data_IF_699027423493
#
_entry.id   IF_699027423493
#
_cell.length_a   1.000
_cell.length_b   1.000
_cell.length_c   1.000
_cell.angle_alpha   90.00
_cell.angle_beta   90.00
_cell.angle_gamma   90.00
#
_symmetry.space_group_name_H-M   'P 1'
#
loop_
_entity.id
_entity.type
_entity.pdbx_description
1 polymer ?
#
# COMPACT_ATOMS: atom_id res chain seq x y z
N UNK A 1 -9.79 10.00 -27.13
CA UNK A 1 -8.27 9.80 -27.59
C UNK A 1 -7.91 8.90 -26.87
N UNK A 2 -6.77 7.87 -27.52
CA UNK A 2 -6.34 6.66 -26.81
C UNK A 2 -4.69 6.42 -27.45
N UNK A 3 -3.65 5.65 -26.79
CA UNK A 3 -2.23 5.54 -27.00
C UNK A 3 -2.52 4.34 -26.59
N UNK A 4 -1.48 3.45 -27.32
CA UNK A 4 -0.49 2.22 -26.76
C UNK A 4 0.32 2.69 -26.41
N UNK A 5 0.55 2.21 -25.46
CA UNK A 5 2.39 2.43 -24.71
C UNK A 5 3.28 1.05 -24.33
N UNK A 6 4.32 0.95 -24.81
CA UNK A 6 5.00 0.38 -23.89
C UNK A 6 5.84 0.39 -22.75
N UNK A 7 5.87 -0.86 -21.72
CA UNK A 7 6.14 -0.29 -20.39
C UNK A 7 6.63 -1.49 -20.19
N UNK A 8 7.82 -2.10 -18.84
CA UNK A 8 8.07 -3.44 -18.65
C UNK A 8 8.37 -4.79 -19.60
N UNK A 9 8.33 -4.28 -20.99
CA UNK A 9 8.27 -5.45 -22.04
C UNK A 9 6.84 -5.67 -22.79
N UNK A 10 5.51 -5.25 -22.03
CA UNK A 10 4.60 -4.81 -22.52
C UNK A 10 3.39 -3.82 -22.90
N UNK A 11 2.35 -4.11 -23.90
CA UNK A 11 1.84 -2.96 -24.20
C UNK A 11 0.48 -3.00 -23.62
N UNK A 12 0.37 -1.40 -23.37
CA UNK A 12 -1.14 -1.58 -22.63
C UNK A 12 -1.63 -0.63 -23.78
N UNK A 13 -3.14 -0.56 -23.80
CA UNK A 13 -3.72 0.63 -24.40
C UNK A 13 -4.52 1.56 -23.40
N UNK A 14 -4.88 2.88 -23.16
CA UNK A 14 -4.67 3.62 -22.12
C UNK A 14 -5.72 4.98 -22.96
N UNK A 15 -6.44 5.52 -22.06
CA UNK A 15 -6.78 7.14 -21.98
C UNK A 15 -6.75 7.44 -21.04
N UNK A 16 -6.73 9.05 -21.46
CA UNK A 16 -6.97 9.94 -20.07
C UNK A 16 -7.90 9.40 -19.32
N UNK A 17 -7.42 9.37 -17.36
CA UNK A 17 -8.09 9.41 -16.55
C UNK A 17 -7.92 7.56 -16.58
N UNK A 18 -7.57 6.97 -17.39
CA UNK A 18 -7.36 5.23 -17.01
C UNK A 18 -6.71 5.02 -15.67
N UNK A 19 -6.55 3.72 -14.83
CA UNK A 19 -6.08 3.25 -14.21
C UNK A 19 -5.23 1.94 -14.70
N UNK A 20 -4.10 1.80 -14.77
CA UNK A 20 -3.45 0.94 -15.19
C UNK A 20 -2.90 -0.03 -14.13
N UNK A 21 -1.98 -0.87 -14.12
CA UNK A 21 -1.81 -1.58 -13.45
C UNK A 21 -0.33 -2.41 -14.10
N UNK A 22 0.95 -1.86 -13.84
CA UNK A 22 2.32 -2.14 -14.96
C UNK A 22 3.59 -2.66 -13.75
N UNK A 23 4.36 -2.98 -14.67
CA UNK A 23 5.38 -3.74 -13.71
C UNK A 23 5.89 -2.59 -12.74
N UNK A 24 6.88 -2.78 -11.43
CA UNK A 24 7.51 -2.15 -10.74
C UNK A 24 8.27 -1.08 -11.77
N UNK A 25 7.90 0.00 -11.14
CA UNK A 25 8.25 1.19 -11.54
C UNK A 25 9.15 1.58 -10.01
N UNK A 26 10.28 2.72 -10.67
CA UNK A 26 10.78 3.38 -9.43
C UNK A 26 10.56 4.73 -9.69
N UNK A 27 9.88 4.90 -8.10
CA UNK A 27 9.49 5.74 -7.73
C UNK A 27 8.19 6.16 -6.24
N UNK A 28 7.90 7.46 -5.84
CA UNK A 28 7.06 7.52 -4.53
C UNK A 28 5.65 7.32 -5.02
N UNK A 29 4.42 7.29 -3.99
CA UNK A 29 3.29 7.19 -4.35
C UNK A 29 3.15 9.22 -4.78
N UNK A 30 2.05 9.51 -5.66
CA UNK A 30 2.31 11.18 -6.37
C UNK A 30 3.41 11.38 -7.16
N UNK A 31 4.14 10.38 -7.72
CA UNK A 31 5.68 11.14 -8.67
C UNK A 31 4.58 10.82 -10.22
N UNK A 32 5.38 12.21 -10.56
CA UNK A 32 4.73 12.04 -11.85
C UNK A 32 5.37 11.04 -12.89
N UNK A 33 5.32 10.30 -13.94
CA UNK A 33 5.96 9.63 -14.62
C UNK A 33 5.33 9.60 -16.13
N UNK A 34 6.20 10.01 -16.67
CA UNK A 34 6.35 10.09 -18.47
C UNK A 34 6.79 8.95 -19.36
N UNK A 35 5.64 8.30 -20.49
CA UNK A 35 6.20 7.24 -20.85
C UNK A 35 6.04 7.90 -22.52
N UNK A 36 7.41 7.79 -22.71
CA UNK A 36 8.04 8.18 -24.26
C UNK A 36 7.82 7.36 -25.25
N UNK A 37 7.40 5.62 -25.09
CA UNK A 37 7.32 4.61 -25.60
C UNK A 37 6.21 4.25 -26.25
N UNK A 38 5.98 5.18 -27.11
CA UNK A 38 4.17 5.23 -27.78
C UNK A 38 4.05 4.72 -28.76
N UNK A 39 3.60 3.65 -29.51
CA UNK A 39 3.91 2.84 -30.36
C UNK A 39 2.22 3.21 -31.54
N UNK A 40 1.31 3.76 -30.77
CA UNK A 40 0.07 4.06 -31.56
C UNK A 40 -0.64 4.71 -30.76
N UNK A 41 -1.48 5.79 -31.87
CA UNK A 41 -2.20 6.82 -31.00
C UNK A 41 -3.54 6.99 -32.17
N UNK A 42 -4.22 6.98 -31.49
CA UNK A 42 -5.94 6.51 -31.82
C UNK A 42 -7.15 7.60 -31.52
N UNK A 43 -7.86 8.72 -32.45
CA UNK A 43 -8.65 9.58 -32.07
C UNK A 43 -9.69 9.59 -33.30
N UNK A 44 -10.62 10.89 -32.85
CA UNK A 44 -11.97 10.21 -34.04
C UNK A 44 -11.56 10.95 -35.08
N UNK A 45 -10.16 11.83 -35.52
CA UNK A 45 -9.52 12.14 -36.86
C UNK A 45 -8.81 10.77 -37.44
N UNK A 46 -8.46 9.66 -36.74
CA UNK A 46 -7.98 7.99 -37.52
C UNK A 46 -7.26 7.60 -36.31
N UNK A 47 -5.92 7.17 -37.34
CA UNK A 47 -5.14 6.39 -36.19
C UNK A 47 -3.83 6.86 -36.82
N UNK A 48 -2.65 7.00 -36.12
CA UNK A 48 -1.52 7.12 -36.26
C UNK A 48 -1.02 5.95 -35.77
N UNK A 49 -0.25 5.11 -36.96
CA UNK A 49 1.04 4.26 -36.42
C UNK A 49 2.24 4.68 -36.34
N UNK A 50 2.81 4.26 -35.43
CA UNK A 50 4.61 4.24 -35.37
C UNK A 50 5.21 3.45 -36.15
N UNK A 51 6.20 3.64 -36.39
CA UNK A 51 7.66 2.56 -37.54
C UNK A 51 8.28 3.00 -36.81
N UNK A 52 9.59 2.03 -35.58
CA UNK A 52 8.32 1.09 -34.57
C UNK A 52 7.87 2.17 -33.74
N UNK A 53 8.02 3.41 -33.16
CA UNK A 53 7.31 4.70 -32.10
C UNK A 53 6.64 5.58 -33.21
N UNK A 54 6.23 6.58 -32.31
CA UNK A 54 5.76 8.03 -32.77
C UNK A 54 6.48 9.03 -32.08
N UNK A 55 7.37 9.95 -33.25
CA UNK A 55 8.05 11.12 -32.65
C UNK A 55 7.26 11.80 -32.34
N UNK A 56 7.93 12.21 -30.47
CA UNK A 56 7.37 13.46 -30.37
C UNK A 56 6.00 12.78 -29.42
N UNK A 57 5.59 11.90 -29.28
CA UNK A 57 4.75 11.54 -28.87
C UNK A 57 4.86 11.19 -27.27
N UNK A 58 3.90 11.19 -26.26
CA UNK A 58 4.17 11.51 -24.97
C UNK A 58 2.82 11.08 -24.17
N UNK A 59 2.63 10.08 -23.19
CA UNK A 59 1.81 9.78 -21.90
C UNK A 59 2.22 10.20 -20.59
N UNK A 60 1.71 11.17 -20.48
CA UNK A 60 1.99 11.27 -18.80
C UNK A 60 0.71 10.51 -17.62
N UNK A 61 1.69 10.33 -16.61
CA UNK A 61 0.58 9.76 -15.64
C UNK A 61 1.14 9.97 -14.35
N UNK A 62 0.54 10.08 -13.36
CA UNK A 62 0.48 9.82 -12.06
C UNK A 62 1.12 8.66 -11.64
N UNK A 63 2.00 8.31 -10.57
CA UNK A 63 2.28 6.81 -9.48
C UNK A 63 1.26 7.18 -8.56
N UNK A 64 0.02 6.01 -8.39
CA UNK A 64 -0.88 6.07 -7.16
C UNK A 64 -0.41 4.97 -6.50
N UNK A 65 -0.08 4.10 -6.24
CA UNK A 65 0.61 3.17 -5.18
C UNK A 65 1.65 2.23 -5.97
N UNK A 66 2.51 1.52 -5.16
CA UNK A 66 2.88 0.33 -5.57
C UNK A 66 2.84 -0.11 -4.43
N UNK A 67 2.35 -1.42 -5.11
CA UNK A 67 1.57 -2.81 -4.52
C UNK A 67 2.58 -4.11 -4.37
N UNK A 68 1.78 -4.91 -3.19
CA UNK A 68 1.98 -6.14 -3.94
C UNK A 68 0.68 -6.83 -4.29
N UNK A 69 0.60 -7.57 -6.01
CA UNK A 69 0.06 -8.11 -6.32
C UNK A 69 -0.93 -9.35 -5.42
N UNK A 70 -1.85 -10.18 -6.56
CA UNK A 70 -2.34 -10.83 -5.89
C UNK A 70 -1.35 -11.87 -5.42
N UNK A 71 -1.46 -12.49 -4.40
CA UNK A 71 -1.13 -13.56 -4.34
C UNK A 71 -1.39 -15.02 -4.91
N UNK A 72 -0.26 -15.28 -6.21
CA UNK A 72 -0.78 -16.68 -6.93
C UNK A 72 -0.09 -17.77 -5.90
N UNK A 73 -0.41 -18.83 -5.70
CA UNK A 73 0.00 -20.04 -5.04
C UNK A 73 0.63 -20.84 -6.04
N UNK A 74 1.52 -21.70 -5.98
CA UNK A 74 2.83 -22.20 -6.62
C UNK A 74 2.60 -23.76 -5.94
N UNK A 75 1.25 -24.69 -6.50
CA UNK A 75 1.69 -26.05 -6.36
C UNK A 75 2.32 -26.57 -6.71
N UNK A 76 3.58 -27.44 -6.38
CA UNK A 76 4.20 -28.67 -7.59
C UNK A 76 3.95 -30.00 -6.40
N UNK A 77 3.82 -30.94 -7.29
CA UNK A 77 3.31 -32.24 -6.41
C UNK A 77 3.78 -33.45 -7.76
N UNK A 78 4.41 -34.42 -6.97
CA UNK A 78 5.09 -35.56 -8.36
C UNK A 78 4.28 -36.62 -7.16
N UNK A 79 3.28 -37.43 -8.35
CA UNK A 79 2.62 -38.70 -7.99
C UNK A 79 3.34 -39.77 -7.32
N UNK A 80 3.12 -40.26 -5.92
CA UNK A 80 3.94 -41.55 -5.38
C UNK A 80 5.16 -41.20 -4.85
N UNK A 81 5.41 -40.48 -5.17
CA UNK A 81 6.93 -39.79 -4.53
C UNK A 81 7.10 -39.17 -3.60
N UNK A 82 5.67 -38.48 -2.47
CA UNK A 82 5.84 -37.73 -1.84
C UNK A 82 6.19 -36.36 -1.81
N UNK A 83 6.63 -36.27 -3.20
CA UNK A 83 6.95 -34.52 -3.08
C UNK A 83 6.02 -34.00 -3.59
N UNK A 84 5.69 -33.09 -2.07
CA UNK A 84 4.57 -31.96 -2.92
C UNK A 84 5.16 -30.60 -1.90
N UNK A 85 5.03 -29.30 -2.47
CA UNK A 85 5.74 -27.99 -2.38
C UNK A 85 4.70 -26.69 -2.70
N UNK A 86 4.12 -25.85 -1.74
CA UNK A 86 3.24 -25.49 -2.25
C UNK A 86 4.04 -23.94 -1.56
N UNK A 87 4.01 -22.99 -2.61
CA UNK A 87 4.53 -21.76 -2.52
C UNK A 87 3.66 -20.23 -2.68
N UNK A 88 3.77 -19.44 -2.34
CA UNK A 88 3.26 -17.83 -2.52
C UNK A 88 4.00 -17.14 -3.65
N UNK A 89 3.59 -16.54 -4.44
CA UNK A 89 4.42 -15.51 -5.19
C UNK A 89 3.71 -14.51 -5.39
N UNK A 90 4.06 -13.24 -4.64
CA UNK A 90 3.54 -12.05 -4.96
C UNK A 90 4.15 -10.95 -5.79
N UNK A 91 3.78 -10.53 -6.93
CA UNK A 91 4.33 -9.73 -7.64
C UNK A 91 4.22 -7.98 -7.54
N UNK A 92 5.53 -7.23 -7.11
CA UNK A 92 5.25 -6.09 -7.09
C UNK A 92 4.82 -5.31 -8.22
N UNK A 93 3.27 -4.63 -7.88
CA UNK A 93 3.49 -3.59 -9.34
C UNK A 93 2.79 -2.49 -8.60
N UNK A 94 2.59 -1.93 -9.81
CA UNK A 94 3.05 0.09 -9.98
C UNK A 94 1.15 0.26 -10.21
N UNK A 95 0.70 0.68 -9.73
CA UNK A 95 -0.67 1.24 -10.18
C UNK A 95 -0.47 2.83 -10.61
N UNK A 96 -1.35 3.48 -11.95
CA UNK A 96 -0.78 4.14 -12.27
C UNK A 96 -2.49 5.21 -13.12
N UNK A 97 -2.22 6.63 -12.91
CA UNK A 97 -3.43 6.94 -13.44
C UNK A 97 -2.79 7.99 -14.26
N UNK A 98 -3.52 7.39 -15.31
CA UNK A 98 -3.11 8.12 -17.06
C UNK A 98 -3.41 9.59 -16.97
N UNK A 99 -2.80 11.05 -16.74
CA UNK A 99 -2.96 12.28 -16.82
C UNK A 99 -3.30 12.80 -18.13
N UNK A 100 -2.74 12.56 -19.05
CA UNK A 100 -2.68 13.03 -20.38
C UNK A 100 -1.71 12.24 -21.64
N UNK A 101 -2.17 12.28 -22.50
CA UNK A 101 -1.73 11.95 -23.72
C UNK A 101 -1.37 13.40 -24.76
N UNK A 102 0.06 13.23 -25.20
CA UNK A 102 0.08 14.22 -26.08
C UNK A 102 0.82 13.61 -27.25
N UNK A 103 0.61 14.35 -28.36
CA UNK A 103 0.94 13.63 -30.15
C UNK A 103 0.54 13.57 -31.11
N UNK A 104 1.41 13.60 -32.31
CA UNK A 104 0.59 14.43 -33.44
C UNK A 104 -0.24 15.88 -33.57
N UNK A 105 0.47 17.14 -33.14
CA UNK A 105 -0.50 18.43 -32.71
C UNK A 105 -2.14 17.85 -31.85
N UNK A 106 -2.19 16.85 -31.45
CA UNK A 106 -3.38 16.47 -30.57
C UNK A 106 -2.98 16.13 -29.26
N UNK A 107 -3.87 16.41 -28.27
CA UNK A 107 -3.44 16.45 -26.40
C UNK A 107 -4.47 16.71 -26.27
N UNK A 108 -4.83 15.66 -25.08
CA UNK A 108 -5.77 14.82 -24.55
C UNK A 108 -5.70 14.87 -22.92
N UNK A 109 -6.27 15.75 -22.43
CA UNK A 109 -6.05 15.61 -20.64
C UNK A 109 -6.80 14.86 -19.73
N UNK A 110 -6.89 14.66 -18.19
CA UNK A 110 -7.67 14.31 -17.79
C UNK A 110 -7.73 15.40 -16.68
N UNK A 111 -9.09 16.54 -16.55
CA UNK A 111 -9.11 17.30 -15.35
C UNK A 111 -9.32 16.66 -13.95
N UNK A 112 -9.67 15.56 -13.70
CA UNK A 112 -9.44 14.92 -12.63
C UNK A 112 -8.30 14.73 -11.35
N UNK A 113 -8.33 15.06 -10.24
CA UNK A 113 -7.50 14.85 -9.20
C UNK A 113 -7.00 13.31 -9.20
N UNK A 114 -5.71 13.27 -9.52
CA UNK A 114 -5.23 11.98 -9.08
C UNK A 114 -5.55 11.63 -7.30
N UNK A 115 -6.87 11.30 -7.27
CA UNK A 115 -6.65 10.79 -5.71
C UNK A 115 -5.37 9.78 -5.29
N UNK A 116 -4.68 9.58 -4.47
CA UNK A 116 -3.56 9.51 -4.02
C UNK A 116 -3.33 7.98 -3.01
N UNK A 117 -5.30 7.77 -2.86
CA UNK A 117 -5.68 7.02 -1.62
C UNK A 117 -5.15 5.87 -1.91
N UNK A 118 -3.94 5.09 -1.06
CA UNK A 118 -3.96 3.68 -1.42
C UNK A 118 -4.90 2.45 -1.44
N UNK A 119 -5.00 1.75 -2.15
CA UNK A 119 -5.74 0.44 -1.47
C UNK A 119 -5.77 0.50 -0.58
N UNK A 120 -4.55 0.10 0.37
CA UNK A 120 -4.52 -0.24 1.96
C UNK A 120 -5.24 0.80 2.26
N UNK A 121 -5.63 2.26 2.42
CA UNK A 121 -6.55 3.27 3.04
C UNK A 121 -7.65 2.88 2.41
N UNK A 122 -7.99 2.53 1.34
CA UNK A 122 -8.91 2.73 0.62
C UNK A 122 -10.29 1.09 1.29
N UNK A 123 -9.50 0.02 1.35
CA UNK A 123 -9.81 -1.23 2.34
C UNK A 123 -10.03 -0.53 4.15
N UNK A 124 -8.78 -0.07 4.30
CA UNK A 124 -8.89 0.54 5.88
C UNK A 124 -10.23 1.04 6.17
N UNK A 125 -10.40 2.03 5.32
CA UNK A 125 -12.16 3.43 5.01
C UNK A 125 -13.09 2.11 4.72
N UNK A 126 -12.95 1.48 4.25
CA UNK A 126 -14.25 0.11 3.68
C UNK A 126 -14.74 -0.44 5.24
N UNK A 127 -13.59 -0.60 5.61
CA UNK A 127 -13.97 -1.68 7.07
C UNK A 127 -13.97 -0.62 8.44
N UNK A 128 -13.92 0.75 8.23
CA UNK A 128 -14.30 1.59 9.41
C UNK A 128 -13.28 1.68 10.29
N UNK A 129 -11.66 1.42 9.86
CA UNK A 129 -10.63 1.44 10.42
C UNK A 129 -10.07 2.03 10.01
N UNK A 130 -10.32 2.90 8.88
CA UNK A 130 -9.46 4.57 8.57
C UNK A 130 -9.45 5.28 9.95
N UNK A 131 -8.09 6.09 10.28
CA UNK A 131 -8.10 7.07 11.33
C UNK A 131 -8.58 7.98 10.61
N UNK A 132 -9.95 8.25 11.89
CA UNK A 132 -10.36 9.94 11.54
C UNK A 132 -9.00 11.27 11.04
N UNK A 133 -8.87 11.47 10.48
CA UNK A 133 -8.01 12.90 9.84
C UNK A 133 -9.23 13.57 10.21
N UNK A 134 -9.24 14.59 11.43
CA UNK A 134 -9.31 15.72 12.14
C UNK A 134 -9.09 16.41 11.28
N UNK A 135 -10.17 17.34 10.75
CA UNK A 135 -9.79 18.67 9.87
C UNK A 135 -9.04 19.75 10.54
N UNK A 136 -7.94 20.24 10.49
CA UNK A 136 -7.62 21.49 11.49
C UNK A 136 -8.56 22.20 11.54
N UNK A 137 -8.74 23.07 12.30
CA UNK A 137 -9.88 23.56 12.08
C UNK A 137 -9.36 25.49 12.11
N UNK A 138 -9.65 25.84 11.01
CA UNK A 138 -9.59 27.11 10.69
C UNK A 138 -9.37 28.02 11.20
N UNK A 139 -8.22 28.64 11.63
CA UNK A 139 -8.54 29.63 12.66
C UNK A 139 -8.94 30.85 11.94
N UNK A 140 -10.05 31.27 12.28
CA UNK A 140 -10.84 32.96 12.47
C UNK A 140 -10.54 33.72 13.36
N UNK A 141 -9.86 35.15 13.08
CA UNK A 141 -9.66 35.95 13.67
C UNK A 141 -10.54 36.32 14.48
N UNK A 142 -9.39 37.00 16.01
CA UNK A 142 -10.06 37.37 17.39
C UNK A 142 -10.46 38.80 17.20
N UNK A 143 -11.78 39.41 17.17
CA UNK A 143 -12.50 40.22 17.57
C UNK A 143 -12.28 40.33 19.32
N UNK A 144 -11.59 41.46 19.79
CA UNK A 144 -11.06 42.08 21.31
C UNK A 144 -12.53 42.24 21.79
N UNK A 145 -12.78 41.14 22.55
CA UNK A 145 -14.09 42.66 23.51
C UNK A 145 -13.48 42.82 25.33
N UNK A 146 -14.07 43.34 25.75
CA UNK A 146 -13.54 44.26 27.36
C UNK A 146 -14.23 43.96 27.90
N UNK A 147 -13.61 43.66 29.22
CA UNK A 147 -13.80 43.90 30.49
C UNK A 147 -15.41 43.74 31.27
N UNK A 148 -15.35 42.54 32.38
CA UNK A 148 -15.50 42.28 33.62
C UNK A 148 -16.95 42.89 34.27
N UNK A 149 -17.73 42.69 35.56
CA UNK A 149 -17.09 41.20 36.28
C UNK A 149 -18.59 40.93 37.00
N UNK A 150 -18.23 39.05 37.53
CA UNK A 150 -18.70 38.55 39.03
C UNK A 150 -20.18 38.44 39.22
N UNK A 151 -20.69 37.38 39.32
CA UNK A 151 -21.06 36.52 40.86
C UNK A 151 -20.77 35.21 41.15
N UNK A 152 -20.71 34.86 42.40
CA UNK A 152 -20.20 33.68 42.49
C UNK A 152 -21.07 32.31 43.29
N UNK A 153 -20.45 31.23 43.92
CA UNK A 153 -20.76 29.97 44.34
C UNK A 153 -21.42 28.76 43.70
N UNK A 154 -20.97 27.73 44.13
CA UNK A 154 -20.50 26.81 45.32
C UNK A 154 -20.20 25.45 45.06
N UNK A 155 -19.68 24.80 45.37
CA UNK A 155 -18.71 23.26 45.35
C UNK A 155 -19.23 23.15 46.96
N UNK A 156 -19.77 21.88 47.08
CA UNK A 156 -18.56 20.86 47.45
C UNK A 156 -18.86 19.28 47.32
N UNK A 157 -17.78 18.07 46.89
CA UNK A 157 -17.49 17.13 46.86
C UNK A 157 -18.11 15.81 47.56
N UNK A 158 -18.06 14.56 47.38
CA UNK A 158 -17.42 13.40 47.66
C UNK A 158 -18.62 12.45 48.63
N UNK A 159 -18.50 11.18 48.36
CA UNK A 159 -17.50 10.48 48.63
C UNK A 159 -17.73 8.44 48.26
N UNK A 160 -16.26 8.42 48.01
CA UNK A 160 -15.97 6.76 47.97
C UNK A 160 -14.91 6.76 49.29
N UNK A 161 -14.39 5.46 49.81
CA UNK A 161 -14.89 4.34 49.39
C UNK A 161 -14.84 3.49 50.73
N UNK A 162 -15.25 2.18 51.04
CA UNK A 162 -14.20 1.30 51.75
C UNK A 162 -14.08 -0.23 51.28
N UNK A 163 -13.21 -0.65 51.57
CA UNK A 163 -12.67 -2.01 51.36
C UNK A 163 -13.32 -3.45 52.15
N UNK A 164 -13.85 -4.41 51.86
CA UNK A 164 -13.40 -5.70 52.53
C UNK A 164 -12.50 -6.71 51.93
N UNK A 165 -11.37 -7.35 52.50
CA UNK A 165 -10.32 -8.31 51.74
C UNK A 165 -11.04 -9.53 52.77
N UNK A 166 -10.60 -10.72 52.20
CA UNK A 166 -10.82 -12.09 52.82
C UNK A 166 -10.05 -13.19 51.68
N UNK A 167 -8.92 -13.49 52.15
CA UNK A 167 -7.74 -14.88 51.00
C UNK A 167 -8.06 -15.92 52.19
N UNK A 168 -7.80 -16.99 51.59
CA UNK A 168 -7.53 -18.42 50.92
C UNK A 168 -7.82 -19.45 52.24
N UNK A 169 -7.47 -20.68 51.13
CA UNK A 169 -7.38 -22.08 51.64
C UNK A 169 -6.93 -22.98 50.86
N UNK A 170 -5.59 -23.31 51.27
CA UNK A 170 -5.23 -24.39 50.90
C UNK A 170 -5.40 -26.34 51.08
N UNK A 171 -5.17 -27.06 50.78
CA UNK A 171 -4.15 -28.06 49.91
C UNK A 171 -4.33 -29.78 49.94
N UNK A 172 -3.34 -30.37 48.64
CA UNK A 172 -2.90 -31.05 48.89
C UNK A 172 -2.73 -32.11 48.36
N UNK A 173 -1.88 -32.84 47.61
CA UNK A 173 -0.01 -33.49 47.17
C UNK A 173 -0.14 -34.82 46.81
N UNK A 174 0.97 -35.21 45.70
CA UNK A 174 1.69 -36.09 45.96
C UNK A 174 2.52 -36.07 44.75
N UNK A 175 3.92 -35.79 44.27
CA UNK A 175 5.11 -36.75 44.12
C UNK A 175 5.72 -37.75 43.54
N UNK A 176 6.26 -37.79 42.39
CA UNK A 176 7.92 -37.27 42.09
C UNK A 176 8.68 -37.58 41.10
N UNK A 177 9.58 -37.27 40.73
CA UNK A 177 10.95 -37.83 40.38
C UNK A 177 11.55 -37.28 39.24
N UNK A 178 12.67 -36.03 39.59
CA UNK A 178 14.00 -35.91 38.30
C UNK A 178 14.99 -37.03 38.03
N UNK A 179 15.99 -36.92 37.33
CA UNK A 179 16.84 -35.76 36.73
C UNK A 179 17.26 -36.31 35.30
N UNK A 180 18.13 -34.98 34.59
CA UNK A 180 18.40 -34.57 33.42
C UNK A 180 19.49 -35.59 32.44
N UNK A 181 19.28 -35.62 31.57
CA UNK A 181 20.46 -35.70 30.36
C UNK A 181 20.30 -34.87 29.24
N UNK A 182 21.02 -33.34 28.71
CA UNK A 182 22.48 -33.54 28.72
C UNK A 182 22.22 -33.30 27.05
N UNK A 183 22.72 -31.98 25.89
CA UNK A 183 22.87 -31.57 25.21
C UNK A 183 24.47 -32.39 24.79
N UNK A 184 24.86 -32.36 23.24
CA UNK A 184 26.58 -32.15 23.02
C UNK A 184 26.48 -31.23 21.65
N UNK A 185 27.64 -30.35 22.06
CA UNK A 185 27.60 -29.17 21.09
C UNK A 185 27.92 -29.40 19.44
N UNK A 186 28.09 -28.77 18.45
CA UNK A 186 29.34 -28.28 18.01
C UNK A 186 30.21 -29.33 17.35
N UNK A 187 30.64 -30.09 15.85
CA UNK A 187 31.67 -30.14 15.31
C UNK A 187 31.72 -29.13 14.26
N UNK A 188 32.84 -28.36 14.03
CA UNK A 188 32.77 -27.82 12.82
C UNK A 188 34.34 -28.09 12.50
N UNK A 189 34.44 -27.82 10.87
CA UNK A 189 35.72 -27.95 9.77
C UNK A 189 36.33 -29.08 9.28
N UNK A 190 36.68 -28.93 7.81
CA UNK A 190 37.28 -27.47 7.80
C UNK A 190 36.67 -27.66 6.04
N UNK A 191 36.86 -26.38 5.60
CA UNK A 191 37.11 -25.96 3.89
C UNK A 191 38.28 -26.84 3.81
N UNK A 192 38.33 -27.41 2.01
CA UNK A 192 39.31 -27.73 1.22
C UNK A 192 39.41 -27.32 0.02
N UNK A 193 39.94 -26.25 -0.31
CA UNK A 193 40.67 -25.40 -1.22
C UNK A 193 41.73 -26.40 -1.91
N UNK A 194 41.07 -27.02 -3.14
CA UNK A 194 41.92 -27.54 -4.34
C UNK A 194 41.88 -27.76 -5.63
N UNK A 195 42.36 -27.27 -6.33
CA UNK A 195 42.17 -27.02 -7.96
C UNK A 195 41.37 -26.38 -9.02
#
# INVERSE_FOLDING_TARGET
MYAVIKTGGKQYRVQPGDVIVVEKLDGDAGSDVSFGEVMMLGGDKGVTLGAPLIKGASVAATLVETRKGEKIKIFKKIRRQGYRRTNGHRQMESVLRITGIEGDGQSAKWDGKAEVLTKAEMNARARGLAPRVEAEPKKAPKAKAEAAPAETAEAPAKKAPAKKAAAPKAEAKTEAKAPAKKAPAKKAAPKADKE
#
